data_IF_401898216500
#
_entry.id   IF_401898216500
#
_cell.length_a   1.000
_cell.length_b   1.000
_cell.length_c   1.000
_cell.angle_alpha   90.00
_cell.angle_beta   90.00
_cell.angle_gamma   90.00
#
_symmetry.space_group_name_H-M   'P 1'
#
loop_
_entity.id
_entity.type
_entity.pdbx_description
1 polymer ?
#
# COMPACT_ATOMS: atom_id res chain seq x y z
N UNK A 1 -15.03 2.84 -1.32
CA UNK A 1 -15.99 3.16 -2.02
C UNK A 1 -15.72 2.89 -3.65
N UNK A 2 -14.60 3.99 -3.79
CA UNK A 2 -14.58 4.32 -5.48
C UNK A 2 -14.31 3.07 -6.28
N UNK A 3 -13.80 2.39 -5.66
CA UNK A 3 -12.45 1.07 -6.00
C UNK A 3 -13.52 -0.07 -7.57
N UNK A 4 -14.34 -0.11 -7.36
CA UNK A 4 -15.59 -0.35 -8.44
C UNK A 4 -15.73 0.70 -9.91
N UNK A 5 -15.67 1.60 -9.17
CA UNK A 5 -15.45 2.68 -10.18
C UNK A 5 -14.50 2.99 -10.46
N UNK A 6 -13.31 3.00 -10.28
CA UNK A 6 -12.18 2.98 -10.55
C UNK A 6 -12.24 2.02 -11.59
N UNK A 7 -12.23 0.86 -11.54
CA UNK A 7 -12.65 -0.56 -12.51
C UNK A 7 -12.99 -0.23 -13.62
N UNK A 8 -14.56 0.18 -13.37
CA UNK A 8 -15.12 0.60 -14.76
C UNK A 8 -14.05 1.58 -15.28
N UNK A 9 -14.32 2.90 -14.91
CA UNK A 9 -12.86 3.58 -15.75
C UNK A 9 -12.12 2.91 -16.25
N UNK A 10 -11.14 2.38 -15.82
CA UNK A 10 -10.39 1.48 -16.25
C UNK A 10 -10.47 0.51 -17.21
N UNK A 11 -11.14 0.14 -16.96
CA UNK A 11 -11.96 -1.14 -18.49
C UNK A 11 -12.63 -0.25 -19.70
N UNK A 12 -13.01 0.92 -19.60
CA UNK A 12 -13.84 1.67 -20.27
C UNK A 12 -12.35 2.53 -21.19
N UNK A 13 -11.38 2.93 -20.57
CA UNK A 13 -10.40 3.48 -21.29
C UNK A 13 -9.34 2.87 -21.62
N UNK A 14 -9.00 1.09 -21.51
CA UNK A 14 -7.87 0.36 -21.74
C UNK A 14 -8.32 -1.09 -21.68
N UNK A 15 -9.00 -1.42 -21.19
CA UNK A 15 -9.71 -2.62 -21.21
C UNK A 15 -10.44 -3.44 -22.75
N UNK A 16 -10.33 -4.74 -23.04
CA UNK A 16 -10.64 -4.98 -23.94
C UNK A 16 -11.61 -6.05 -23.62
N UNK A 17 -12.02 -6.41 -22.33
CA UNK A 17 -13.48 -7.04 -22.09
C UNK A 17 -14.36 -6.03 -21.28
N UNK A 18 -15.17 -6.81 -21.41
CA UNK A 18 -16.49 -5.88 -20.08
C UNK A 18 -15.86 -6.46 -18.61
N UNK A 19 -17.27 -5.79 -17.83
CA UNK A 19 -16.96 -6.21 -16.64
C UNK A 19 -17.96 -7.28 -16.74
N UNK A 20 -18.94 -7.03 -17.52
CA UNK A 20 -19.80 -8.72 -17.54
C UNK A 20 -18.89 -9.94 -18.08
N UNK A 21 -18.09 -9.94 -18.96
CA UNK A 21 -17.07 -10.81 -19.38
C UNK A 21 -15.59 -11.38 -18.20
N UNK A 22 -15.53 -10.39 -17.48
CA UNK A 22 -15.03 -10.16 -16.12
C UNK A 22 -15.17 -11.22 -14.80
N UNK A 23 -16.73 -11.09 -14.89
CA UNK A 23 -17.31 -11.00 -13.52
C UNK A 23 -17.22 -12.89 -13.38
N UNK A 24 -17.01 -13.72 -14.46
CA UNK A 24 -16.91 -15.22 -14.41
C UNK A 24 -16.53 -15.54 -13.88
N UNK A 25 -14.85 -15.20 -13.98
CA UNK A 25 -13.62 -15.47 -13.10
C UNK A 25 -13.49 -15.45 -11.94
N UNK A 26 -13.84 -13.89 -11.34
CA UNK A 26 -14.18 -13.08 -9.69
C UNK A 26 -15.05 -14.83 -8.89
N UNK A 27 -16.13 -14.56 -9.82
CA UNK A 27 -16.75 -15.36 -9.08
C UNK A 27 -16.85 -16.83 -8.58
N UNK A 28 -15.72 -17.54 -9.69
CA UNK A 28 -15.13 -18.81 -9.88
C UNK A 28 -14.26 -18.59 -8.67
N UNK A 29 -12.98 -17.44 -8.75
CA UNK A 29 -12.15 -17.73 -7.25
C UNK A 29 -12.97 -17.45 -6.01
N UNK A 30 -14.15 -16.52 -6.38
CA UNK A 30 -14.55 -16.67 -5.14
C UNK A 30 -15.66 -17.95 -4.32
N UNK A 31 -15.46 -18.69 -5.15
CA UNK A 31 -16.72 -20.26 -4.99
C UNK A 31 -15.62 -21.02 -4.56
N UNK A 32 -14.07 -20.97 -4.40
CA UNK A 32 -12.96 -21.99 -3.95
C UNK A 32 -12.98 -21.68 -2.37
N UNK A 33 -13.61 -20.23 -2.35
CA UNK A 33 -13.31 -19.90 -0.60
C UNK A 33 -11.89 -18.67 -0.21
N UNK A 34 -12.04 -19.04 1.21
CA UNK A 34 -10.88 -18.27 1.67
C UNK A 34 -10.37 -19.23 2.43
N UNK A 35 -9.06 -19.59 2.76
CA UNK A 35 -8.19 -20.88 3.34
C UNK A 35 -7.79 -20.19 3.99
N UNK A 36 -8.08 -20.07 5.62
CA UNK A 36 -7.18 -19.98 6.88
C UNK A 36 -5.89 -20.17 7.01
N UNK A 37 -4.99 -19.08 6.46
CA UNK A 37 -3.83 -19.15 7.00
C UNK A 37 -3.14 -19.00 7.72
N UNK A 38 -1.82 -19.18 8.71
CA UNK A 38 -1.59 -18.67 10.33
C UNK A 38 -1.73 -16.70 9.69
N UNK A 39 -1.44 -16.80 9.17
CA UNK A 39 -1.30 -14.92 9.08
C UNK A 39 -2.84 -14.28 8.62
N UNK A 40 -3.61 -14.86 8.04
CA UNK A 40 -4.70 -14.81 7.79
C UNK A 40 -5.31 -14.87 9.36
N UNK A 41 -5.49 -15.93 10.14
CA UNK A 41 -6.28 -16.41 11.39
C UNK A 41 -5.56 -15.07 12.85
N UNK A 42 -4.40 -14.83 12.39
CA UNK A 42 -3.42 -13.78 13.67
C UNK A 42 -4.35 -12.50 13.42
N UNK A 43 -4.84 -12.12 11.88
CA UNK A 43 -5.75 -11.02 11.53
C UNK A 43 -7.03 -10.85 12.12
N UNK A 44 -7.63 -12.34 11.98
CA UNK A 44 -9.25 -12.30 11.91
C UNK A 44 -9.20 -12.09 13.59
N UNK A 45 -8.39 -13.13 14.52
CA UNK A 45 -8.39 -12.92 15.66
C UNK A 45 -8.72 -11.65 16.31
N UNK A 46 -7.66 -10.76 16.16
CA UNK A 46 -7.16 -9.80 16.47
C UNK A 46 -8.26 -8.64 16.13
N UNK A 47 -9.35 -9.20 14.67
CA UNK A 47 -10.80 -8.38 14.72
C UNK A 47 -11.75 -8.94 14.69
N UNK A 48 -11.61 -9.88 16.01
CA UNK A 48 -13.11 -10.31 16.67
C UNK A 48 -13.97 -9.85 17.35
N UNK A 49 -13.43 -8.66 18.35
CA UNK A 49 -14.22 -7.93 19.05
C UNK A 49 -14.63 -7.06 18.28
N UNK A 50 -14.46 -6.62 16.59
CA UNK A 50 -15.10 -6.10 15.63
C UNK A 50 -16.27 -6.68 14.60
N UNK A 51 -15.99 -7.58 14.53
CA UNK A 51 -16.33 -8.37 13.14
C UNK A 51 -17.85 -9.08 13.69
N UNK A 52 -18.07 -9.33 15.52
CA UNK A 52 -18.81 -9.73 16.21
C UNK A 52 -20.08 -8.95 16.16
N UNK A 53 -20.02 -7.86 16.19
CA UNK A 53 -21.16 -6.45 16.20
C UNK A 53 -21.77 -6.31 14.72
N UNK A 54 -21.16 -7.17 13.88
CA UNK A 54 -22.39 -6.49 12.71
C UNK A 54 -22.94 -8.25 12.26
N UNK A 55 -24.12 -8.05 12.24
CA UNK A 55 -25.13 -9.26 11.84
C UNK A 55 -24.01 -9.70 10.59
N UNK A 56 -24.20 -8.87 9.03
CA UNK A 56 -23.72 -9.46 7.97
C UNK A 56 -21.91 -10.35 8.08
N UNK A 57 -21.56 -9.62 9.23
CA UNK A 57 -20.11 -9.80 9.39
C UNK A 57 -20.46 -11.64 10.38
N UNK A 58 -21.42 -11.72 11.32
CA UNK A 58 -21.62 -12.39 11.46
C UNK A 58 -21.60 -14.17 10.85
N UNK A 59 -22.98 -13.77 9.70
CA UNK A 59 -23.15 -14.24 8.19
C UNK A 59 -21.98 -14.98 8.21
N UNK A 60 -20.91 -14.31 7.54
CA UNK A 60 -19.79 -14.20 6.61
C UNK A 60 -18.46 -14.98 7.27
N UNK A 61 -18.45 -14.72 8.30
CA UNK A 61 -16.57 -14.34 9.34
C UNK A 61 -17.21 -15.68 10.49
N UNK A 62 -18.17 -16.03 10.50
CA UNK A 62 -18.37 -17.06 11.91
C UNK A 62 -19.19 -18.17 11.45
N UNK A 63 -19.15 -19.41 11.73
CA UNK A 63 -19.40 -20.45 11.51
C UNK A 63 -20.71 -20.32 12.82
N UNK A 64 -22.08 -20.36 12.59
CA UNK A 64 -23.16 -20.31 13.39
C UNK A 64 -23.16 -18.88 13.89
N UNK A 65 -22.76 -18.05 13.27
CA UNK A 65 -22.46 -16.64 13.70
C UNK A 65 -22.02 -16.49 14.39
N UNK A 66 -21.53 -17.00 15.53
CA UNK A 66 -20.32 -16.57 16.52
C UNK A 66 -18.95 -17.72 16.84
N UNK A 67 -19.18 -18.88 16.51
CA UNK A 67 -17.58 -19.74 16.62
C UNK A 67 -16.71 -19.34 15.30
N UNK A 68 -15.39 -19.00 15.74
CA UNK A 68 -14.80 -18.52 14.54
C UNK A 68 -13.63 -19.90 13.69
N UNK A 69 -13.49 -19.30 12.48
CA UNK A 69 -12.94 -20.39 11.59
C UNK A 69 -11.20 -20.81 12.09
N UNK A 70 -10.76 -21.88 12.31
CA UNK A 70 -9.59 -22.56 13.18
C UNK A 70 -8.84 -22.62 11.39
N UNK A 71 -7.57 -22.59 11.95
CA UNK A 71 -6.32 -22.69 10.73
C UNK A 71 -6.45 -24.07 10.22
N UNK A 72 -6.08 -23.48 8.44
CA UNK A 72 -6.52 -25.00 7.31
C UNK A 72 -8.23 -24.82 7.30
N UNK A 73 -9.27 -24.26 7.97
CA UNK A 73 -10.49 -23.97 7.40
C UNK A 73 -10.93 -23.46 6.15
N UNK A 74 -11.25 -23.15 5.58
CA UNK A 74 -12.45 -22.34 4.47
C UNK A 74 -13.21 -22.14 4.95
N UNK A 75 -13.50 -20.31 4.36
CA UNK A 75 -14.25 -19.65 4.46
C UNK A 75 -15.05 -19.61 3.41
N UNK A 76 -16.39 -19.61 3.19
CA UNK A 76 -17.22 -19.09 1.95
C UNK A 76 -18.09 -18.03 2.34
N UNK A 77 -17.80 -16.47 1.32
CA UNK A 77 -18.67 -16.04 1.43
C UNK A 77 -19.51 -15.99 0.40
N UNK A 78 -20.66 -16.58 0.87
CA UNK A 78 -21.45 -16.29 -0.45
C UNK A 78 -22.73 -15.65 -1.02
N UNK A 79 -22.95 -14.48 -0.08
CA UNK A 79 -23.16 -13.61 -0.49
C UNK A 79 -23.02 -12.79 -0.93
N UNK A 80 -21.22 -12.78 -0.79
CA UNK A 80 -20.73 -11.86 -2.03
C UNK A 80 -20.68 -12.46 -3.36
N UNK A 81 -20.51 -13.89 -3.56
CA UNK A 81 -20.88 -14.49 -5.16
C UNK A 81 -22.48 -13.98 -5.76
N UNK A 82 -23.10 -13.51 -4.78
CA UNK A 82 -24.52 -13.11 -5.52
C UNK A 82 -24.62 -12.16 -5.61
N UNK A 83 -23.41 -10.98 -4.94
CA UNK A 83 -23.30 -9.87 -5.69
C UNK A 83 -22.66 -9.33 -6.18
N UNK A 84 -21.81 -10.42 -6.72
CA UNK A 84 -20.81 -10.05 -7.70
C UNK A 84 -21.70 -10.66 -9.25
N UNK A 85 -22.58 -12.16 -8.83
CA UNK A 85 -23.45 -12.15 -9.86
C UNK A 85 -24.25 -10.90 -10.38
N UNK A 86 -25.01 -10.30 -9.22
CA UNK A 86 -25.79 -9.00 -9.32
C UNK A 86 -24.67 -7.92 -10.34
N UNK A 87 -24.02 -7.23 -9.82
CA UNK A 87 -22.89 -6.62 -11.05
C UNK A 87 -22.67 -6.93 -12.09
N UNK A 88 -22.58 -8.81 -12.26
CA UNK A 88 -22.41 -9.16 -13.97
C UNK A 88 -23.49 -8.47 -14.74
N UNK A 89 -25.04 -8.39 -14.44
CA UNK A 89 -26.12 -8.53 -14.71
C UNK A 89 -26.96 -7.13 -14.94
N UNK A 90 -26.39 -6.46 -13.84
CA UNK A 90 -27.09 -4.88 -13.64
C UNK A 90 -25.96 -3.74 -13.90
N UNK A 91 -24.60 -4.05 -14.02
CA UNK A 91 -23.50 -3.21 -14.16
C UNK A 91 -23.31 -2.75 -12.70
N UNK A 92 -21.98 -1.56 -12.41
CA UNK A 92 -21.90 -0.93 -11.31
C UNK A 92 -22.63 -0.29 -10.81
N UNK A 93 -23.86 0.31 -11.31
CA UNK A 93 -25.32 0.30 -10.58
C UNK A 93 -25.91 0.08 -9.89
N UNK A 94 -26.05 -1.47 -9.41
CA UNK A 94 -26.14 -2.30 -8.49
C UNK A 94 -25.53 -2.00 -7.31
N UNK A 95 -24.22 -1.72 -6.98
CA UNK A 95 -23.64 -1.28 -6.32
C UNK A 95 -23.82 -0.28 -5.49
N UNK A 96 -23.94 1.35 -6.54
CA UNK A 96 -24.25 2.74 -6.17
C UNK A 96 -24.99 3.03 -6.06
N UNK A 97 -25.99 2.77 -6.91
CA UNK A 97 -27.28 3.70 -6.85
C UNK A 97 -28.43 2.44 -6.77
N UNK A 98 -28.31 1.39 -7.04
CA UNK A 98 -29.26 0.24 -6.31
C UNK A 98 -29.54 -0.57 -5.27
N UNK A 99 -30.17 -1.67 -5.36
CA UNK A 99 -30.67 -1.95 -3.84
C UNK A 99 -28.77 -2.43 -2.90
N UNK A 100 -28.13 -2.64 -3.54
CA UNK A 100 -26.76 -2.79 -2.50
C UNK A 100 -26.01 -1.56 -1.83
N UNK A 101 -26.58 -0.76 -2.62
CA UNK A 101 -25.95 0.67 -2.29
C UNK A 101 -27.12 1.58 -1.18
N UNK A 102 -28.01 1.28 -1.65
CA UNK A 102 -29.29 1.35 -0.34
C UNK A 102 -28.79 0.38 1.00
N UNK A 103 -28.83 -0.47 1.05
CA UNK A 103 -28.45 -1.77 2.28
C UNK A 103 -26.94 -0.93 2.70
N UNK A 104 -26.23 -0.64 1.76
CA UNK A 104 -24.82 -0.16 2.34
C UNK A 104 -24.71 1.26 3.39
N UNK A 105 -25.98 2.51 2.98
CA UNK A 105 -26.22 3.17 3.52
C UNK A 105 -27.33 2.89 5.09
N UNK A 106 -27.54 2.21 4.84
CA UNK A 106 -28.43 1.89 5.97
C UNK A 106 -27.67 1.32 6.70
N UNK A 107 -26.90 0.12 6.66
CA UNK A 107 -25.45 -0.14 7.73
C UNK A 107 -25.02 0.58 8.55
N UNK A 108 -24.32 1.79 7.30
CA UNK A 108 -23.59 2.99 7.91
C UNK A 108 -24.22 3.61 8.67
N UNK A 109 -25.51 4.12 8.39
CA UNK A 109 -26.09 4.83 9.39
C UNK A 109 -26.64 4.53 10.44
N UNK A 110 -27.30 3.27 10.57
CA UNK A 110 -27.43 2.40 11.59
C UNK A 110 -26.31 2.40 12.50
N UNK A 111 -25.17 2.29 12.35
CA UNK A 111 -23.65 2.27 13.37
C UNK A 111 -23.31 4.32 13.52
N UNK A 112 -24.09 4.73 13.27
CA UNK A 112 -23.65 5.97 13.59
C UNK A 112 -23.38 6.90 12.36
N UNK A 113 -22.84 6.47 11.12
CA UNK A 113 -22.37 7.15 9.82
C UNK A 113 -23.43 8.00 9.60
N UNK A 114 -22.88 9.10 9.02
CA UNK A 114 -23.66 10.00 8.57
C UNK A 114 -23.74 10.38 6.46
N UNK A 115 -23.02 8.94 5.78
CA UNK A 115 -23.17 8.52 4.64
C UNK A 115 -24.52 8.73 4.12
N UNK A 116 -24.94 9.55 2.90
CA UNK A 116 -26.19 9.30 2.10
C UNK A 116 -26.03 8.40 0.66
N UNK A 117 -27.01 8.30 0.14
CA UNK A 117 -27.32 7.59 -1.61
C UNK A 117 -26.83 9.17 -2.61
N UNK A 118 -26.49 10.52 -2.08
CA UNK A 118 -26.11 11.36 -3.27
C UNK A 118 -24.12 10.84 -2.91
N UNK A 119 -23.87 11.15 -1.58
CA UNK A 119 -22.49 10.25 -1.66
C UNK A 119 -21.51 8.88 -2.55
N UNK A 120 -22.73 8.14 -2.59
CA UNK A 120 -22.55 6.98 -3.28
C UNK A 120 -22.82 7.19 -4.80
N UNK A 121 -23.63 7.85 -5.17
CA UNK A 121 -24.05 8.46 -6.73
C UNK A 121 -22.70 9.06 -6.36
N UNK A 122 -21.95 9.57 -6.22
CA UNK A 122 -21.04 10.75 -5.89
C UNK A 122 -19.82 10.08 -6.22
N UNK A 123 -19.72 8.55 -5.43
CA UNK A 123 -18.57 8.12 -5.51
C UNK A 123 -18.27 7.74 -6.65
N UNK A 124 -19.00 6.88 -7.53
CA UNK A 124 -19.68 6.18 -8.64
C UNK A 124 -19.18 6.86 -9.61
N UNK A 125 -19.36 8.64 -10.21
CA UNK A 125 -19.06 9.47 -10.91
C UNK A 125 -17.77 10.02 -10.97
N UNK A 126 -17.55 10.54 -9.92
CA UNK A 126 -16.58 11.31 -9.36
C UNK A 126 -14.93 10.72 -9.67
N UNK A 127 -14.63 9.57 -10.46
CA UNK A 127 -13.13 8.54 -10.12
C UNK A 127 -12.09 10.06 -10.75
N UNK A 128 -11.11 10.08 -9.67
CA UNK A 128 -10.07 11.23 -10.01
C UNK A 128 -9.61 10.37 -11.38
N UNK A 129 -9.09 10.34 -12.11
CA UNK A 129 -8.25 10.53 -13.35
C UNK A 129 -7.05 11.23 -13.42
N UNK A 130 -5.57 10.84 -13.26
CA UNK A 130 -4.64 11.56 -13.35
C UNK A 130 -3.99 11.03 -14.15
N UNK A 131 -3.38 12.05 -15.26
CA UNK A 131 -2.87 11.28 -16.90
C UNK A 131 -1.28 11.51 -16.60
N UNK A 132 -1.01 12.78 -15.38
CA UNK A 132 0.87 12.63 -15.41
C UNK A 132 0.91 12.05 -14.00
N UNK A 133 1.75 11.08 -14.05
CA UNK A 133 2.01 10.31 -12.84
C UNK A 133 2.99 10.72 -12.05
N UNK A 134 3.80 10.95 -10.83
CA UNK A 134 5.33 10.52 -10.44
C UNK A 134 6.50 10.03 -10.91
N UNK A 135 7.29 11.15 -11.93
CA UNK A 135 7.87 10.69 -12.26
C UNK A 135 9.56 10.91 -11.68
N UNK A 136 10.49 10.01 -11.15
CA UNK A 136 11.37 10.45 -10.51
C UNK A 136 12.62 9.41 -11.47
N UNK A 137 13.87 9.85 -10.98
CA UNK A 137 14.99 9.23 -12.03
C UNK A 137 15.84 9.13 -10.61
N UNK A 138 16.25 7.58 -10.83
CA UNK A 138 17.24 7.11 -9.90
C UNK A 138 18.25 6.26 -10.51
N UNK A 139 19.50 7.07 -10.01
CA UNK A 139 21.15 5.96 -11.04
C UNK A 139 20.82 5.50 -12.73
N UNK A 140 20.05 6.81 -12.93
CA UNK A 140 20.08 6.58 -14.39
C UNK A 140 18.10 6.27 -15.06
N UNK A 141 17.69 5.24 -14.09
CA UNK A 141 16.39 4.71 -14.26
C UNK A 141 15.47 5.22 -14.06
N UNK A 142 14.27 5.14 -14.88
CA UNK A 142 13.24 5.74 -14.46
C UNK A 142 11.95 5.07 -14.25
N UNK A 143 11.08 6.21 -12.83
CA UNK A 143 10.06 5.55 -11.95
C UNK A 143 9.32 6.06 -12.02
N UNK A 144 8.19 5.46 -12.02
CA UNK A 144 6.50 6.20 -12.21
C UNK A 144 5.87 5.66 -11.20
N UNK A 145 5.64 6.20 -10.01
CA UNK A 145 4.32 6.09 -9.09
C UNK A 145 3.01 6.79 -9.43
N UNK A 146 2.41 6.59 -8.52
CA UNK A 146 0.88 7.09 -7.95
C UNK A 146 1.15 8.73 -7.34
N UNK A 147 0.83 9.53 -7.85
CA UNK A 147 0.71 11.30 -7.52
C UNK A 147 -0.24 11.46 -6.04
N UNK A 148 -0.13 12.20 -5.62
CA UNK A 148 -1.61 12.86 -4.77
C UNK A 148 -2.78 12.58 -4.58
N UNK A 149 -3.84 11.90 -4.09
CA UNK A 149 -3.53 11.86 -2.41
C UNK A 149 -2.77 10.81 -2.06
N UNK A 150 -1.91 10.39 -3.03
CA UNK A 150 -1.17 9.29 -2.25
C UNK A 150 0.43 9.68 -2.14
N UNK A 151 0.78 9.96 -1.13
CA UNK A 151 1.93 10.50 -0.62
C UNK A 151 2.74 9.51 -1.47
N UNK A 152 2.81 8.30 -1.47
CA UNK A 152 3.65 6.97 -1.89
C UNK A 152 4.66 7.76 -3.24
N UNK A 153 4.17 8.15 -4.42
CA UNK A 153 5.37 8.29 -5.30
C UNK A 153 6.33 9.86 -4.92
N UNK A 154 6.00 10.73 -4.03
CA UNK A 154 6.45 11.54 -3.94
C UNK A 154 7.75 11.67 -2.92
N UNK A 155 7.55 11.07 -1.70
CA UNK A 155 8.03 10.25 -0.42
C UNK A 155 9.28 9.30 -1.07
N UNK A 156 8.88 8.14 -1.61
CA UNK A 156 9.87 7.47 -2.48
C UNK A 156 10.63 7.85 -3.78
N UNK A 157 10.21 8.66 -3.86
CA UNK A 157 10.80 9.74 -4.95
C UNK A 157 12.30 10.40 -4.12
N UNK A 158 12.00 11.48 -2.60
CA UNK A 158 12.94 11.75 -2.10
C UNK A 158 13.58 11.04 -1.55
N UNK A 159 12.95 10.02 -0.43
CA UNK A 159 14.04 8.86 -0.60
C UNK A 159 15.28 8.52 -1.49
N UNK A 160 14.72 8.40 -2.74
CA UNK A 160 15.78 7.43 -3.44
C UNK A 160 16.82 8.75 -3.90
N UNK A 161 16.02 10.23 -3.94
CA UNK A 161 16.91 11.07 -4.30
C UNK A 161 17.95 11.48 -2.96
N UNK A 162 17.51 11.41 -2.15
CA UNK A 162 18.38 11.70 -0.82
C UNK A 162 19.83 10.25 -1.44
N UNK A 163 19.42 9.08 -1.10
CA UNK A 163 19.87 8.34 -1.49
C UNK A 163 21.09 7.80 -2.73
N UNK A 164 20.47 8.73 -3.58
CA UNK A 164 21.69 9.27 -4.87
C UNK A 164 22.67 9.78 -4.45
N UNK A 165 22.99 10.57 -3.00
CA UNK A 165 24.30 10.88 -2.67
C UNK A 165 25.10 10.08 -2.22
N UNK A 166 24.75 9.06 -1.94
CA UNK A 166 25.65 7.61 -1.19
C UNK A 166 26.14 7.17 -2.65
N UNK A 167 26.98 6.25 -1.87
CA UNK A 167 27.52 5.50 -2.72
C UNK A 167 27.58 4.22 -2.03
N UNK A 168 25.94 3.73 -2.17
CA UNK A 168 25.89 2.81 -1.66
C UNK A 168 26.63 1.59 -1.98
N UNK A 169 26.71 1.32 -3.72
CA UNK A 169 27.04 -0.18 -4.01
C UNK A 169 28.88 -0.36 -3.35
N UNK A 170 28.94 0.64 -2.65
CA UNK A 170 30.05 0.38 -2.04
C UNK A 170 30.18 0.25 -0.47
N UNK A 171 29.31 -0.26 -0.34
CA UNK A 171 28.58 -0.34 1.02
C UNK A 171 28.24 -2.10 0.85
N UNK A 172 28.20 -2.77 2.11
CA UNK A 172 28.37 -3.72 2.20
C UNK A 172 26.56 -4.16 2.50
N UNK A 173 26.03 -4.67 1.81
CA UNK A 173 24.47 -4.86 1.80
C UNK A 173 23.98 -5.04 3.32
N UNK A 174 22.87 -4.23 3.83
CA UNK A 174 22.43 -4.67 5.46
C UNK A 174 23.64 -4.09 6.21
N UNK A 175 24.69 -3.68 5.78
CA UNK A 175 25.42 -3.06 6.96
C UNK A 175 24.95 -2.32 8.12
N UNK A 176 25.35 -1.75 9.26
CA UNK A 176 25.22 -0.39 10.12
C UNK A 176 25.67 1.02 9.24
N UNK A 177 26.02 0.98 8.41
CA UNK A 177 26.45 1.87 7.98
C UNK A 177 25.30 2.20 6.68
N UNK A 178 24.78 1.09 5.97
CA UNK A 178 24.01 1.08 5.15
C UNK A 178 22.85 1.59 5.49
N UNK A 179 22.10 0.72 7.07
CA UNK A 179 21.04 0.97 7.46
C UNK A 179 21.09 2.36 7.90
N UNK A 180 21.74 2.84 8.72
CA UNK A 180 21.90 4.21 9.65
C UNK A 180 21.73 5.43 8.60
N UNK A 181 22.27 5.32 7.07
CA UNK A 181 22.01 6.13 5.98
C UNK A 181 20.08 6.24 5.39
N UNK A 182 20.01 4.97 5.04
CA UNK A 182 18.75 4.72 4.88
C UNK A 182 17.59 4.97 5.21
N UNK A 183 18.23 4.71 7.14
CA UNK A 183 16.62 4.83 7.90
C UNK A 183 16.31 6.96 8.33
N UNK A 184 17.33 7.77 8.15
CA UNK A 184 18.03 8.67 8.38
C UNK A 184 17.01 9.58 7.00
N UNK A 185 17.42 8.66 6.28
CA UNK A 185 16.87 9.35 4.53
C UNK A 185 15.01 9.17 4.10
N UNK A 186 14.49 8.08 4.88
CA UNK A 186 13.27 7.76 5.11
C UNK A 186 12.58 8.99 6.56
N UNK A 187 13.63 9.01 7.65
CA UNK A 187 12.89 9.61 8.88
C UNK A 187 12.54 11.31 8.43
N UNK A 188 13.81 11.71 7.04
CA UNK A 188 13.79 12.97 6.87
C UNK A 188 11.91 13.25 6.00
N UNK A 189 12.07 11.86 5.10
CA UNK A 189 10.98 12.17 3.86
C UNK A 189 9.63 12.32 4.83
N UNK A 190 9.44 11.07 5.65
CA UNK A 190 8.13 11.15 6.68
C UNK A 190 8.06 12.21 7.61
N UNK A 191 9.14 13.20 8.03
CA UNK A 191 8.88 14.21 8.55
C UNK A 191 8.22 15.11 7.63
N UNK A 192 8.72 15.37 6.29
CA UNK A 192 8.30 16.37 5.32
C UNK A 192 6.43 16.03 4.66
N UNK A 193 6.59 14.58 4.64
CA UNK A 193 5.06 13.75 4.42
C UNK A 193 4.26 14.54 5.21
N UNK A 194 4.60 14.24 6.26
CA UNK A 194 3.60 14.86 7.31
C UNK A 194 3.54 15.74 7.78
N UNK A 195 4.04 16.97 7.01
CA UNK A 195 3.45 18.40 7.12
C UNK A 195 3.15 18.80 5.83
N UNK A 196 3.91 18.14 5.14
CA UNK A 196 3.14 19.41 3.59
C UNK A 196 2.18 18.05 2.82
N UNK A 197 2.06 16.78 3.32
CA UNK A 197 0.97 16.10 1.73
C UNK A 197 -0.63 15.99 2.42
N UNK A 198 -1.47 15.75 1.13
CA UNK A 198 -2.42 15.72 1.83
C UNK A 198 -3.33 15.48 0.36
N UNK A 199 -4.83 15.92 0.65
CA UNK A 199 -5.37 16.26 -0.73
C UNK A 199 -4.62 16.96 -1.66
N UNK A 200 -4.99 16.54 -3.13
CA UNK A 200 -4.29 17.92 -4.07
C UNK A 200 -5.01 19.06 -3.90
N UNK A 201 -5.96 19.21 -3.69
CA UNK A 201 -6.87 20.52 -3.51
C UNK A 201 -5.90 20.93 -2.55
N UNK A 202 -5.54 20.92 -1.53
CA UNK A 202 -4.84 21.47 -0.20
C UNK A 202 -3.46 22.00 -0.33
N UNK A 203 -2.77 21.44 -1.27
CA UNK A 203 -1.36 21.52 -1.66
C UNK A 203 -1.05 21.79 -2.74
N UNK A 204 0.09 23.21 -2.53
CA UNK A 204 0.85 23.40 -3.88
C UNK A 204 1.56 22.36 -5.03
N UNK A 205 1.47 22.52 -5.85
CA UNK A 205 2.41 21.52 -6.76
C UNK A 205 3.51 21.92 -6.91
N UNK A 206 3.93 23.61 -6.79
CA UNK A 206 5.59 23.64 -7.03
C UNK A 206 6.04 22.84 -5.64
N UNK A 207 5.12 22.63 -4.19
CA UNK A 207 5.68 22.24 -3.41
C UNK A 207 6.03 21.04 -3.44
N UNK A 208 4.88 20.07 -4.10
CA UNK A 208 5.09 18.68 -4.37
C UNK A 208 6.64 18.44 -5.08
N UNK A 209 6.39 19.19 -6.28
CA UNK A 209 7.91 19.25 -7.35
C UNK A 209 9.12 19.58 -6.52
N UNK A 210 9.06 21.00 -5.48
CA UNK A 210 10.35 20.65 -4.86
C UNK A 210 10.75 19.75 -4.07
N UNK A 211 9.64 18.85 -3.57
CA UNK A 211 10.18 17.64 -2.22
C UNK A 211 10.49 16.44 -3.11
N UNK A 212 10.38 16.62 -4.58
CA UNK A 212 10.86 15.65 -5.38
C UNK A 212 11.87 15.93 -5.85
N UNK A 213 12.57 16.88 -5.83
CA UNK A 213 13.79 17.81 -6.45
C UNK A 213 14.95 16.97 -5.75
N UNK A 214 15.75 16.98 -6.77
CA UNK A 214 17.57 16.77 -6.56
C UNK A 214 18.21 17.48 -5.44
N UNK A 215 17.74 19.05 -5.80
CA UNK A 215 18.74 19.91 -4.70
C UNK A 215 17.99 19.77 -3.74
N UNK A 216 16.59 19.68 -3.23
CA UNK A 216 16.24 19.58 -2.13
C UNK A 216 16.51 17.95 -1.22
N UNK A 217 16.78 17.04 -2.03
CA UNK A 217 17.38 16.06 -1.44
C UNK A 217 18.90 16.22 -1.61
N UNK A 218 19.55 16.46 -1.82
CA UNK A 218 20.98 17.17 -1.41
C UNK A 218 21.23 18.11 -0.17
N UNK A 219 19.89 18.78 -0.03
CA UNK A 219 19.65 19.26 1.18
C UNK A 219 19.71 18.70 2.41
N UNK A 220 18.62 17.49 2.34
CA UNK A 220 18.12 16.84 3.23
C UNK A 220 19.24 15.79 3.44
N UNK A 221 19.99 15.20 2.33
CA UNK A 221 21.55 14.36 2.68
C UNK A 221 22.26 15.32 3.90
N UNK A 222 22.49 16.56 3.29
CA UNK A 222 23.62 17.18 4.20
C UNK A 222 23.08 17.35 5.81
N UNK A 223 21.85 16.89 5.74
CA UNK A 223 21.27 16.95 7.41
C UNK A 223 21.80 15.73 8.52
N UNK A 224 21.85 14.47 7.67
CA UNK A 224 22.13 13.38 8.01
C UNK A 224 23.68 13.61 8.46
N UNK A 225 23.78 13.01 10.02
CA UNK A 225 24.73 13.31 10.66
C UNK A 225 25.92 11.89 11.01
N UNK A 226 26.92 11.53 11.67
CA UNK A 226 26.83 10.04 12.44
C UNK A 226 26.20 9.64 13.74
N UNK A 227 25.18 10.65 13.87
CA UNK A 227 24.46 10.07 15.19
C UNK A 227 22.98 10.44 14.35
N UNK A 228 22.10 9.25 14.62
CA UNK A 228 20.60 9.43 14.21
C UNK A 228 20.20 10.33 14.95
N UNK A 229 19.18 10.81 13.96
CA UNK A 229 18.40 12.14 14.53
C UNK A 229 16.80 11.22 15.26
N UNK A 230 16.79 11.74 16.72
CA UNK A 230 15.72 10.68 17.27
C UNK A 230 14.82 11.48 17.58
N UNK A 231 14.35 13.07 16.65
CA UNK A 231 13.52 13.55 17.07
C UNK A 231 13.26 14.43 15.54
N UNK A 232 12.96 14.08 14.61
CA UNK A 232 12.33 13.73 12.82
C UNK A 232 11.69 15.45 13.39
N UNK A 233 11.68 16.75 12.57
CA UNK A 233 10.76 17.67 12.94
C UNK A 233 10.15 17.59 11.78
N UNK A 234 8.92 17.64 12.26
CA UNK A 234 7.58 17.61 11.72
C UNK A 234 6.62 16.68 12.00
N UNK A 235 6.47 15.54 12.41
CA UNK A 235 5.51 14.12 12.36
C UNK A 235 4.53 14.26 13.33
N UNK A 236 3.44 13.78 12.47
CA UNK A 236 2.03 13.88 12.60
C UNK A 236 2.29 12.25 13.55
N UNK A 237 2.27 11.80 15.13
CA UNK A 237 2.32 10.37 15.56
C UNK A 237 0.65 9.89 15.16
N UNK A 238 0.28 10.49 14.67
CA UNK A 238 -1.32 10.77 14.68
C UNK A 238 -2.20 9.46 13.64
N UNK A 239 -1.22 9.80 12.25
CA UNK A 239 -1.52 9.69 10.53
C UNK A 239 -1.29 8.08 10.82
N UNK A 240 -2.12 6.87 11.19
CA UNK A 240 -2.36 5.73 11.48
C UNK A 240 -2.95 5.31 10.17
N UNK A 241 -2.40 4.81 8.94
CA UNK A 241 -2.75 4.18 8.31
C UNK A 241 -2.70 2.44 8.44
N UNK A 242 -3.71 2.35 8.61
CA UNK A 242 -3.80 0.79 8.96
C UNK A 242 -3.23 -0.43 7.90
N UNK A 243 -2.57 -1.40 8.18
CA UNK A 243 -2.30 -2.45 7.34
C UNK A 243 -2.72 -3.05 6.13
N UNK A 244 -4.19 -3.10 6.39
CA UNK A 244 -4.74 -3.47 4.97
C UNK A 244 -4.98 -3.28 3.56
N UNK A 245 -4.19 -2.90 2.84
CA UNK A 245 -3.74 -2.90 1.59
C UNK A 245 -3.41 -4.46 1.36
N UNK A 246 -3.59 -4.34 -0.41
CA UNK A 246 -3.21 -5.50 -1.13
C UNK A 246 -2.55 -4.51 -2.79
N UNK A 247 -1.69 -5.39 -3.19
CA UNK A 247 -1.18 -5.28 -4.45
C UNK A 247 -1.25 -6.51 -5.56
N UNK A 248 -1.31 -5.74 -6.84
CA UNK A 248 -1.41 -6.43 -7.56
C UNK A 248 -0.31 -6.15 -8.82
N UNK A 249 0.70 -6.93 -9.26
CA UNK A 249 1.23 -6.54 -10.59
C UNK A 249 1.23 -7.58 -11.66
N UNK A 250 0.93 -6.71 -12.41
CA UNK A 250 0.83 -7.31 -13.62
C UNK A 250 1.46 -7.19 -15.11
N UNK A 251 2.18 -7.96 -16.27
CA UNK A 251 2.73 -7.74 -16.89
C UNK A 251 2.54 -8.64 -18.34
N UNK A 252 1.36 -7.99 -19.58
CA UNK A 252 1.44 -9.26 -20.36
C UNK A 252 2.26 -9.43 -21.74
N UNK A 253 1.85 -10.46 -22.11
CA UNK A 253 2.77 -11.16 -23.52
C UNK A 253 3.11 -9.66 -24.11
N UNK A 254 2.61 -8.47 -24.40
CA UNK A 254 3.00 -7.53 -25.21
C UNK A 254 3.34 -6.41 -24.51
N UNK A 255 3.60 -6.28 -23.49
CA UNK A 255 4.65 -5.43 -22.26
C UNK A 255 3.90 -4.74 -21.64
N UNK A 256 2.29 -4.92 -21.71
CA UNK A 256 1.89 -3.91 -21.00
C UNK A 256 1.77 -3.89 -19.29
N UNK A 257 2.13 -3.57 -18.75
CA UNK A 257 2.70 -3.20 -17.13
C UNK A 257 0.92 -2.91 -16.26
N UNK A 258 0.52 -3.33 -15.62
CA UNK A 258 -0.18 -2.77 -14.30
C UNK A 258 0.39 -3.01 -12.70
N UNK A 259 0.20 -2.05 -12.62
CA UNK A 259 0.70 -1.95 -11.32
C UNK A 259 -1.00 -1.11 -10.02
N UNK A 260 -1.63 -2.19 -9.31
CA UNK A 260 -2.42 -1.62 -9.07
C UNK A 260 -2.24 -1.85 -7.48
N UNK A 261 -2.37 -0.62 -6.41
CA UNK A 261 -3.00 -1.20 -4.90
C UNK A 261 -4.02 -0.33 -4.23
N UNK A 262 -4.92 -1.35 -3.74
CA UNK A 262 -6.15 -0.83 -3.14
C UNK A 262 -6.25 -1.49 -1.72
N UNK A 263 -6.87 -0.64 -1.01
CA UNK A 263 -6.99 -0.22 0.38
C UNK A 263 -8.18 -0.63 1.04
N UNK A 264 -8.81 -1.08 2.38
CA UNK A 264 -10.12 -0.83 2.73
C UNK A 264 -9.54 -0.38 4.53
N UNK A 265 -8.59 0.52 4.31
CA UNK A 265 -7.84 0.31 5.49
C UNK A 265 -7.08 -0.05 7.00
N UNK A 266 -7.74 -0.69 7.50
CA UNK A 266 -7.68 -1.50 8.79
C UNK A 266 -8.22 -2.94 8.22
N UNK A 267 -7.46 -3.94 9.02
CA UNK A 267 -8.31 -5.49 8.93
C UNK A 267 -9.60 -5.60 9.27
N UNK A 268 -10.21 -6.11 7.78
CA UNK A 268 -11.58 -5.98 7.69
C UNK A 268 -12.36 -4.99 7.89
N UNK A 269 -11.39 -3.79 7.52
CA UNK A 269 -12.17 -1.93 7.52
C UNK A 269 -12.96 -1.80 8.82
N UNK A 270 -14.26 -1.40 8.49
CA UNK A 270 -14.98 -0.74 9.86
C UNK A 270 -15.48 -2.43 10.75
N UNK A 271 -15.72 -3.73 10.10
CA UNK A 271 -16.01 -4.40 10.82
C UNK A 271 -17.06 -4.99 10.46
N UNK A 272 -17.75 -3.62 9.59
CA UNK A 272 -19.25 -4.33 9.33
C UNK A 272 -19.00 -4.96 7.65
N UNK A 273 -20.04 -5.88 7.37
CA UNK A 273 -19.87 -6.72 5.72
C UNK A 273 -21.76 -6.51 5.67
N UNK A 274 -21.90 -6.11 4.17
CA UNK A 274 -23.32 -6.30 4.06
C UNK A 274 -23.13 -6.89 2.40
N UNK A 275 -23.67 -8.03 2.68
CA UNK A 275 -24.12 -8.91 1.43
C UNK A 275 -23.02 -9.36 1.12
N UNK A 276 -22.16 -9.47 1.72
CA UNK A 276 -20.41 -10.19 1.82
C UNK A 276 -19.29 -8.88 1.04
N UNK A 277 -19.96 -8.01 1.32
CA UNK A 277 -19.05 -6.73 0.68
C UNK A 277 -18.15 -6.30 2.37
N UNK A 278 -17.50 -6.08 2.73
CA UNK A 278 -16.15 -5.77 3.61
C UNK A 278 -16.23 -4.40 3.64
N UNK A 279 -16.85 -3.15 4.43
CA UNK A 279 -16.90 -1.72 4.65
C UNK A 279 -15.70 -1.19 4.92
N UNK A 280 -15.05 -0.26 4.35
CA UNK A 280 -13.76 0.52 4.57
C UNK A 280 -13.95 1.31 5.83
N UNK A 281 -12.59 1.59 6.74
CA UNK A 281 -12.81 2.39 7.21
C UNK A 281 -11.50 3.66 6.87
N UNK A 282 -11.09 4.25 5.99
CA UNK A 282 -10.36 4.62 4.89
C UNK A 282 -10.36 6.46 5.69
N UNK A 283 -11.46 6.70 6.86
CA UNK A 283 -11.49 7.95 7.15
C UNK A 283 -10.38 8.12 8.47
N UNK A 284 -10.02 7.01 8.79
CA UNK A 284 -9.11 6.89 9.97
C UNK A 284 -7.80 7.14 9.52
N UNK A 285 -7.48 7.96 8.10
CA UNK A 285 -6.28 8.26 6.96
C UNK A 285 -6.51 9.78 7.38
N UNK A 286 -7.05 10.41 7.43
CA UNK A 286 -7.10 11.98 8.08
C UNK A 286 -6.50 12.07 9.26
N UNK A 287 -6.13 13.60 9.51
CA UNK A 287 -5.72 13.63 10.10
C UNK A 287 -6.57 14.71 11.63
N UNK A 288 -6.63 14.31 12.82
CA UNK A 288 -7.47 14.84 13.00
C UNK A 288 -6.86 16.56 14.01
N UNK A 289 -5.97 16.90 13.80
CA UNK A 289 -5.80 18.07 13.82
C UNK A 289 -6.17 19.20 12.66
N UNK A 290 -7.03 20.44 13.07
CA UNK A 290 -7.01 21.47 11.85
C UNK A 290 -6.23 22.23 11.42
N UNK A 291 -5.83 22.07 10.32
CA UNK A 291 -4.92 23.32 9.07
C UNK A 291 -4.19 22.57 8.53
N UNK A 292 -3.64 21.16 8.93
CA UNK A 292 -2.91 20.50 8.21
C UNK A 292 -3.30 19.98 6.55
N UNK A 293 -2.76 19.65 5.50
CA UNK A 293 -3.59 19.10 4.55
C UNK A 293 -4.04 18.26 4.29
N UNK A 294 -4.00 17.35 5.38
CA UNK A 294 -4.46 16.22 5.83
C UNK A 294 -5.54 15.96 6.97
N UNK A 295 -5.94 17.59 7.20
CA UNK A 295 -7.11 17.66 7.85
C UNK A 295 -8.43 17.13 7.49
N UNK A 296 -9.38 16.24 8.35
CA UNK A 296 -10.42 15.82 7.52
C UNK A 296 -11.64 17.17 7.57
N UNK A 297 -11.84 16.97 6.35
CA UNK A 297 -13.11 18.00 5.66
C UNK A 297 -13.97 17.63 4.69
N UNK A 298 -15.34 17.92 4.83
CA UNK A 298 -16.45 17.41 3.67
C UNK A 298 -15.43 17.89 2.18
N UNK A 299 -16.02 16.50 1.31
CA UNK A 299 -15.56 16.24 0.27
C UNK A 299 -13.91 15.74 0.10
N UNK A 300 -13.56 16.26 0.77
CA UNK A 300 -11.89 16.19 1.26
C UNK A 300 -11.17 14.59 0.70
N UNK A 301 -10.20 14.16 0.35
CA UNK A 301 -9.42 13.38 -0.12
C UNK A 301 -8.58 12.73 1.35
N UNK A 302 -8.68 11.60 1.53
CA UNK A 302 -7.52 11.10 2.45
C UNK A 302 -6.04 11.06 1.98
N UNK A 303 -5.08 11.38 2.40
CA UNK A 303 -3.62 11.13 2.32
C UNK A 303 -3.41 9.54 2.41
N UNK A 304 -2.69 9.12 1.56
CA UNK A 304 -2.41 7.41 1.36
C UNK A 304 -0.72 7.08 1.03
N UNK A 305 -0.48 6.20 1.51
CA UNK A 305 0.99 5.73 1.05
C UNK A 305 0.99 4.84 0.12
N UNK A 306 -0.20 4.48 -0.58
CA UNK A 306 0.22 3.55 -1.37
C UNK A 306 1.25 3.82 -2.40
N UNK A 307 2.55 2.66 -2.91
CA UNK A 307 3.02 3.45 -3.59
C UNK A 307 2.87 2.02 -5.28
N UNK A 308 2.15 2.43 -5.60
CA UNK A 308 2.15 1.26 -6.77
C UNK A 308 3.49 1.35 -8.09
N UNK A 309 4.05 1.08 -8.57
CA UNK A 309 5.63 1.42 -8.87
C UNK A 309 6.20 0.55 -10.53
N UNK A 310 5.76 1.38 -11.38
CA UNK A 310 6.89 0.79 -12.88
C UNK A 310 8.21 1.40 -12.86
N UNK A 311 9.03 0.79 -12.74
CA UNK A 311 10.81 1.02 -13.21
C UNK A 311 11.39 0.65 -14.33
N UNK A 312 11.62 1.80 -15.33
CA UNK A 312 12.16 1.39 -16.51
C UNK A 312 13.77 1.78 -16.26
N UNK A 313 14.47 0.92 -17.32
CA UNK A 313 15.81 0.95 -17.76
C UNK A 313 16.25 2.41 -17.99
N UNK A 314 17.58 2.42 -18.03
CA UNK A 314 18.50 4.11 -18.48
C UNK A 314 17.68 4.06 -19.96
N UNK A 315 17.94 3.00 -20.77
CA UNK A 315 17.29 2.77 -22.24
C UNK A 315 16.22 2.83 -22.26
N UNK A 316 14.77 2.65 -21.58
CA UNK A 316 13.72 3.29 -21.40
C UNK A 316 12.90 2.13 -21.35
N UNK A 317 13.55 0.78 -21.99
CA UNK A 317 12.87 -0.88 -21.57
C UNK A 317 12.79 -0.84 -20.02
N UNK A 318 11.10 -1.72 -20.29
CA UNK A 318 10.83 -2.09 -18.91
C UNK A 318 11.84 -2.59 -17.96
N UNK A 319 11.50 -2.59 -16.47
CA UNK A 319 12.38 -3.38 -15.65
C UNK A 319 11.41 -3.96 -14.82
N UNK A 320 10.83 -3.10 -13.38
CA UNK A 320 9.92 -3.81 -12.85
C UNK A 320 8.28 -3.06 -12.84
N UNK A 321 7.44 -3.93 -12.21
CA UNK A 321 6.37 -3.95 -12.05
C UNK A 321 6.38 -4.22 -10.45
N UNK A 322 5.78 -3.25 -9.70
CA UNK A 322 6.22 -3.82 -8.20
C UNK A 322 4.61 -2.45 -7.58
N UNK A 323 5.02 -2.97 -6.36
CA UNK A 323 3.70 -2.75 -5.01
C UNK A 323 4.17 -3.11 -3.61
N UNK A 324 3.32 -2.68 -2.69
CA UNK A 324 3.23 -3.11 -1.60
C UNK A 324 1.92 -2.66 -0.77
N UNK A 325 1.49 -3.79 -0.13
CA UNK A 325 0.48 -3.55 0.93
C UNK A 325 1.60 -3.36 2.95
N UNK A 326 0.86 -2.44 3.30
CA UNK A 326 1.94 -2.42 4.73
C UNK A 326 1.37 -0.86 5.33
N UNK A 327 0.55 0.03 4.95
CA UNK A 327 0.19 1.46 5.43
C UNK A 327 1.34 2.22 5.44
N UNK A 328 1.91 2.95 6.05
CA UNK A 328 2.80 3.70 5.94
C UNK A 328 4.28 3.21 5.34
N UNK A 329 4.65 1.75 6.10
CA UNK A 329 5.46 1.01 5.67
C UNK A 329 5.44 0.71 4.44
N UNK A 330 4.54 1.04 3.51
CA UNK A 330 4.68 0.66 1.72
C UNK A 330 5.81 1.11 1.14
N UNK A 331 5.71 2.80 1.44
CA UNK A 331 7.59 3.46 1.16
C UNK A 331 8.73 2.87 1.28
N UNK A 332 8.73 3.17 2.26
CA UNK A 332 10.36 2.15 3.02
C UNK A 332 10.21 0.51 2.75
N UNK A 333 9.05 -0.12 1.74
CA UNK A 333 9.64 -0.95 1.43
C UNK A 333 9.55 -1.47 0.32
N UNK A 334 8.88 -0.11 -0.77
CA UNK A 334 9.60 -0.07 -2.26
C UNK A 334 10.99 0.50 -1.81
N UNK A 335 11.27 1.45 -1.26
CA UNK A 335 12.78 2.05 -1.30
C UNK A 335 13.74 0.95 -1.17
N UNK A 336 13.83 0.21 0.07
CA UNK A 336 14.82 -0.65 -0.14
C UNK A 336 14.46 -2.34 -1.25
N UNK A 337 13.61 -2.44 -1.77
CA UNK A 337 13.01 -3.17 -3.34
C UNK A 337 13.97 -2.76 -4.14
N UNK A 338 13.73 -1.56 -4.16
CA UNK A 338 14.48 -0.53 -5.75
C UNK A 338 16.10 -0.74 -5.21
N UNK A 339 16.43 -0.19 -3.88
CA UNK A 339 17.94 -0.26 -3.81
C UNK A 339 18.99 -1.36 -3.96
N UNK A 340 17.49 -2.70 -3.59
CA UNK A 340 18.40 -3.76 -3.65
C UNK A 340 18.64 -4.81 -4.68
N UNK A 341 17.80 -3.78 -5.99
CA UNK A 341 17.91 -3.88 -7.17
C UNK A 341 18.76 -3.38 -7.97
N UNK A 342 18.61 -1.90 -7.72
CA UNK A 342 19.45 -1.12 -8.56
C UNK A 342 21.25 -1.06 -8.10
N UNK A 343 21.25 -0.50 -6.93
CA UNK A 343 22.47 -0.48 -6.15
C UNK A 343 23.23 -1.75 -5.99
N UNK A 344 22.55 -2.99 -5.46
CA UNK A 344 23.52 -4.26 -4.98
C UNK A 344 23.60 -5.05 -5.64
N UNK A 345 22.55 -4.72 -7.06
CA UNK A 345 22.33 -6.13 -8.01
C UNK A 345 21.84 -6.90 -7.67
N UNK A 346 20.75 -6.94 -6.52
CA UNK A 346 20.41 -8.35 -6.22
C UNK A 346 19.20 -9.16 -6.91
N UNK A 347 19.31 -10.28 -7.14
CA UNK A 347 17.86 -10.92 -7.67
C UNK A 347 16.64 -10.48 -7.27
N UNK A 348 15.41 -10.84 -7.84
CA UNK A 348 14.14 -9.78 -7.05
C UNK A 348 14.11 -10.90 -6.09
N UNK A 349 13.78 -12.45 -5.51
CA UNK A 349 13.47 -12.82 -5.03
C UNK A 349 14.62 -12.57 -3.98
N UNK A 350 15.59 -12.25 -3.65
CA UNK A 350 16.62 -11.91 -2.73
C UNK A 350 16.52 -10.23 -2.71
N UNK A 351 16.68 -9.46 -3.01
CA UNK A 351 15.37 -8.05 -2.83
C UNK A 351 14.61 -8.41 -2.12
N UNK A 352 13.40 -9.14 -2.69
CA UNK A 352 12.40 -8.91 -1.47
C UNK A 352 12.55 -9.63 -0.27
N UNK A 353 13.06 -10.85 -0.26
CA UNK A 353 13.18 -11.28 0.94
C UNK A 353 14.11 -10.81 2.37
N UNK A 354 15.42 -10.27 1.59
CA UNK A 354 15.84 -9.38 2.86
C UNK A 354 15.54 -8.92 3.62
N UNK A 355 16.20 -8.71 5.14
CA UNK A 355 16.37 -8.04 6.18
C UNK A 355 15.33 -6.58 5.94
N UNK A 356 14.06 -6.43 6.48
CA UNK A 356 13.43 -4.87 6.32
C UNK A 356 14.09 -4.40 7.29
N UNK A 357 14.08 -2.96 7.38
CA UNK A 357 14.47 -1.60 8.28
C UNK A 357 13.03 -0.44 7.69
N UNK A 358 12.98 0.29 8.81
CA UNK A 358 12.30 1.39 8.50
C UNK A 358 12.54 2.60 9.40
N UNK A 359 13.15 3.29 8.94
CA UNK A 359 12.89 5.06 9.54
C UNK A 359 11.60 5.28 10.08
N UNK A 360 11.21 5.80 10.95
CA UNK A 360 9.44 6.35 11.18
C UNK A 360 9.86 7.75 11.29
N UNK A 361 8.82 8.94 11.89
CA UNK A 361 8.74 10.18 11.98
C UNK A 361 8.47 9.83 13.24
N UNK A 362 8.55 8.76 14.30
CA UNK A 362 8.85 9.01 15.70
C UNK A 362 10.41 8.98 16.31
N UNK A 363 11.22 8.73 15.25
CA UNK A 363 12.75 8.68 15.37
C UNK A 363 13.38 7.26 15.65
N UNK A 364 12.16 6.28 15.70
CA UNK A 364 12.91 4.80 15.81
C UNK A 364 12.95 4.58 14.31
N UNK A 365 14.18 3.44 14.72
CA UNK A 365 14.59 2.28 13.60
C UNK A 365 13.87 1.21 13.92
N UNK A 366 13.18 0.96 13.01
CA UNK A 366 12.43 -0.33 13.49
C UNK A 366 13.07 -1.68 12.29
N UNK A 367 13.29 -3.11 12.83
CA UNK A 367 14.40 -3.75 12.04
C UNK A 367 13.69 -5.30 12.42
N UNK A 368 13.61 -5.76 11.41
CA UNK A 368 13.34 -7.32 11.42
C UNK A 368 14.25 -8.63 12.04
N UNK A 369 14.21 -8.98 13.11
CA UNK A 369 14.70 -10.26 14.12
C UNK A 369 15.71 -10.92 12.93
N UNK A 370 15.85 -10.89 11.58
CA UNK A 370 16.49 -11.62 10.95
C UNK A 370 18.04 -10.73 10.37
N UNK A 371 18.00 -9.70 10.70
CA UNK A 371 19.20 -8.85 10.95
C UNK A 371 20.46 -9.91 11.51
N UNK A 372 21.19 -9.59 11.37
CA UNK A 372 22.68 -9.86 11.80
C UNK A 372 22.94 -9.31 13.40
N UNK A 373 22.94 -9.71 14.53
CA UNK A 373 23.30 -9.01 15.76
C UNK A 373 24.00 -8.18 15.89
N UNK A 374 25.46 -8.59 15.12
CA UNK A 374 26.59 -7.73 15.03
C UNK A 374 26.26 -5.71 14.46
N UNK A 375 24.86 -6.43 13.69
CA UNK A 375 24.82 -4.75 12.87
C UNK A 375 23.89 -4.30 13.49
N UNK A 376 23.02 -4.66 14.47
CA UNK A 376 21.98 -4.47 15.82
C UNK A 376 22.52 -3.92 16.63
N UNK A 377 24.02 -4.42 16.86
CA UNK A 377 24.53 -3.65 18.14
C UNK A 377 25.35 -2.49 17.67
N UNK A 378 26.20 -2.65 16.73
CA UNK A 378 26.79 -1.13 15.92
C UNK A 378 25.86 -0.44 15.84
N UNK A 379 24.28 -0.41 14.97
CA UNK A 379 23.27 0.29 15.21
C UNK A 379 23.09 1.19 16.27
N UNK A 380 22.62 0.30 17.47
CA UNK A 380 22.80 0.76 18.90
C UNK A 380 24.06 1.61 19.57
N UNK A 381 25.04 1.42 19.08
CA UNK A 381 26.24 1.71 19.59
C UNK A 381 26.33 3.79 18.70
N UNK A 382 25.84 3.67 17.47
CA UNK A 382 25.31 4.74 16.90
C UNK A 382 24.52 5.56 17.55
N UNK A 383 23.25 4.99 17.86
CA UNK A 383 22.35 5.36 19.12
C UNK A 383 21.14 5.57 18.61
N UNK A 384 20.74 4.68 17.26
CA UNK A 384 19.78 4.24 17.35
C UNK A 384 18.81 4.00 18.11
N UNK A 385 17.16 3.99 18.68
CA UNK A 385 16.27 3.80 18.92
C UNK A 385 15.44 2.63 18.27
N UNK A 386 15.79 1.83 18.40
CA UNK A 386 15.94 0.32 17.99
C UNK A 386 14.66 -0.54 18.28
N UNK A 387 13.63 -0.86 17.36
CA UNK A 387 12.66 -1.45 17.64
C UNK A 387 12.85 -2.88 16.80
N UNK A 388 13.22 -3.77 17.27
CA UNK A 388 13.06 -4.97 16.79
C UNK A 388 11.70 -6.12 16.40
N UNK A 389 11.62 -6.61 15.11
CA UNK A 389 10.23 -7.19 14.84
C UNK A 389 9.81 -8.42 14.44
N UNK A 390 9.14 -8.74 14.35
CA UNK A 390 9.06 -10.35 13.88
C UNK A 390 10.27 -10.52 12.65
N UNK A 391 10.40 -12.01 12.24
CA UNK A 391 11.84 -12.24 11.41
C UNK A 391 11.11 -12.05 10.05
N UNK A 392 9.79 -12.25 9.72
CA UNK A 392 8.56 -11.40 8.44
C UNK A 392 7.46 -11.11 8.83
N UNK A 393 7.97 -9.59 9.65
CA UNK A 393 6.61 -8.95 9.93
C UNK A 393 5.89 -8.45 8.78
N UNK A 394 4.43 -9.14 8.66
CA UNK A 394 3.51 -8.74 7.63
C UNK A 394 3.32 -7.26 7.29
N UNK A 395 3.52 -6.23 8.70
CA UNK A 395 3.30 -5.01 8.44
C UNK A 395 4.72 -4.03 8.07
N UNK A 396 6.05 -4.47 8.06
CA UNK A 396 7.02 -3.72 7.50
C UNK A 396 6.92 -3.84 6.12
N UNK A 397 5.61 -4.27 5.18
CA UNK A 397 5.15 -4.77 3.66
C UNK A 397 5.37 -5.60 3.52
N UNK A 398 4.66 -5.60 2.02
CA UNK A 398 4.83 -6.93 1.30
C UNK A 398 5.14 -6.93 -0.05
N UNK A 399 6.09 -6.82 -0.71
CA UNK A 399 6.47 -6.73 -1.77
C UNK A 399 5.92 -7.81 -3.09
N UNK A 400 4.96 -7.26 -3.97
CA UNK A 400 4.18 -8.39 -4.93
C UNK A 400 5.30 -7.49 -6.09
N UNK A 401 6.14 -8.38 -6.58
CA UNK A 401 6.84 -8.01 -7.71
C UNK A 401 7.20 -8.83 -9.29
N UNK A 402 7.38 -8.07 -10.09
CA UNK A 402 7.72 -8.92 -11.46
C UNK A 402 8.90 -7.68 -12.05
N UNK A 403 9.89 -8.51 -12.69
CA UNK A 403 11.31 -7.84 -13.02
C UNK A 403 11.15 -8.72 -14.50
N UNK A 404 11.16 -7.99 -15.45
CA UNK A 404 11.49 -8.25 -16.61
C UNK A 404 13.36 -8.35 -16.67
N UNK A 405 13.77 -9.64 -17.14
CA UNK A 405 15.21 -9.87 -17.11
C UNK A 405 15.60 -9.52 -18.44
N UNK A 406 17.22 -9.46 -18.86
CA UNK A 406 17.53 -9.17 -19.90
C UNK A 406 17.58 -9.51 -21.35
N UNK A 407 17.20 -11.01 -21.15
CA UNK A 407 16.65 -12.57 -22.22
C UNK A 407 14.98 -11.61 -22.78
N UNK A 408 14.03 -11.03 -21.94
CA UNK A 408 12.90 -10.97 -22.50
C UNK A 408 12.00 -11.14 -21.37
N UNK A 409 12.63 -12.49 -20.61
CA UNK A 409 11.55 -13.17 -20.02
C UNK A 409 11.40 -12.80 -18.16
N UNK A 410 10.16 -12.87 -18.15
CA UNK A 410 9.50 -12.50 -16.74
C UNK A 410 10.12 -13.26 -15.47
N UNK A 411 10.04 -12.79 -14.11
CA UNK A 411 10.47 -13.08 -12.95
C UNK A 411 9.62 -12.77 -11.73
N UNK A 412 8.45 -13.29 -11.99
CA UNK A 412 7.60 -12.66 -10.41
C UNK A 412 8.19 -13.79 -9.10
N UNK A 413 7.92 -12.31 -8.28
CA UNK A 413 8.02 -12.74 -6.88
C UNK A 413 7.27 -12.39 -5.99
N UNK A 414 6.28 -12.87 -4.95
CA UNK A 414 5.60 -12.72 -3.55
C UNK A 414 6.44 -13.06 -3.10
N UNK A 415 5.97 -11.86 -2.00
CA UNK A 415 6.53 -11.54 -0.44
C UNK A 415 6.05 -12.30 0.37
N UNK A 416 7.47 -13.14 1.57
CA UNK A 416 6.95 -14.35 2.40
C UNK A 416 6.12 -13.67 3.58
N UNK A 417 6.21 -12.20 3.35
CA UNK A 417 5.71 -11.48 4.78
C UNK A 417 4.02 -11.66 4.57
N UNK A 418 3.35 -11.64 3.85
CA UNK A 418 2.07 -12.18 3.55
C UNK A 418 1.62 -13.19 2.81
N UNK A 419 0.65 -14.22 2.64
CA UNK A 419 0.00 -15.01 1.77
C UNK A 419 0.03 -14.47 0.17
N UNK A 420 1.25 -14.15 -0.37
CA UNK A 420 1.38 -13.50 -1.64
C UNK A 420 1.66 -14.79 -2.65
N UNK A 421 1.37 -14.97 -3.78
CA UNK A 421 1.86 -15.57 -4.76
C UNK A 421 1.97 -14.89 -6.21
N UNK A 422 2.32 -16.03 -7.29
CA UNK A 422 2.78 -15.62 -8.41
C UNK A 422 2.15 -16.57 -9.19
N UNK A 423 1.56 -16.16 -10.33
CA UNK A 423 1.21 -16.97 -11.46
C UNK A 423 1.60 -16.54 -12.87
N UNK A 424 1.89 -17.79 -13.70
CA UNK A 424 2.25 -17.70 -15.31
C UNK A 424 1.20 -18.50 -15.46
N UNK A 425 0.95 -17.63 -17.18
CA UNK A 425 0.12 -18.51 -18.06
C UNK A 425 0.87 -18.46 -19.67
#
# INVERSE_FOLDING_TARGET
>A
MKALATYQVALDNYGTMTLAEIMPYVIEACQQGIRVTQNFKSLYDSSYSKLIKSEGSQEVWFKDGIIPYELDEVIYNEPLIETFEKIAEEGIEYFYTGELGQKIIDAIQADGGVMTMEDMEQAMTDVLVIEDPVEVTYRGYRLYSMPLPSSGGVILGEILNIMENVDVASMEHNSAEYIHVLSEAMKLAYADRAEYLGDPAYVDDELVEALSSKDYALEQYNKISETPNLDPVAGNPYANEGPNTTHISVIDKDGNMVAMTQSINSHFGCGITVDGVVLSNGLMSFDLEPGHPNSIAPGKLSLSSMTPTILLRPDGTPMLVSGSPGGTYIIACMAQTIINLVDFNLPITEAVYSPRVAGTDGGKTRIEGRLDQEVIDELTEMGHDIEITSDYDPNMGSSNSIVVLDDGTYHGCGDPRRDSQCAAY
#
